data_IF_915900688268
#
_entry.id   IF_915900688268
#
_cell.length_a   1.000
_cell.length_b   1.000
_cell.length_c   1.000
_cell.angle_alpha   90.00
_cell.angle_beta   90.00
_cell.angle_gamma   90.00
#
_symmetry.space_group_name_H-M   'P 1'
#
loop_
_entity.id
_entity.type
_entity.pdbx_description
1 polymer ?
#
# COMPACT_ATOMS: atom_id res chain seq x y z
N UNK A 1 -9.53 -4.64 26.18
CA UNK A 1 -8.46 -3.55 26.47
C UNK A 1 -9.15 -2.27 27.00
N UNK A 2 -8.46 -1.74 27.86
CA UNK A 2 -8.49 -0.08 29.00
C UNK A 2 -8.71 1.05 27.23
N UNK A 3 -9.97 1.32 28.09
CA UNK A 3 -10.10 2.78 26.39
C UNK A 3 -9.12 3.98 26.95
N UNK A 4 -8.45 4.18 25.56
CA UNK A 4 -7.65 5.58 25.45
C UNK A 4 -7.65 6.69 26.89
N UNK A 5 -6.81 6.96 27.18
CA UNK A 5 -7.46 7.83 28.04
C UNK A 5 -7.43 9.28 27.07
N UNK A 6 -7.59 10.41 27.61
CA UNK A 6 -7.63 11.69 26.92
C UNK A 6 -5.99 12.00 26.48
N UNK A 7 -5.43 12.24 28.07
CA UNK A 7 -4.01 12.63 28.10
C UNK A 7 -2.92 12.07 26.68
N UNK A 8 -3.31 10.39 27.03
CA UNK A 8 -2.46 9.44 26.11
C UNK A 8 -2.80 9.81 24.47
N UNK A 9 -4.25 10.01 24.26
CA UNK A 9 -4.69 10.68 22.68
C UNK A 9 -3.46 11.67 22.32
N UNK A 10 -3.55 12.94 23.03
CA UNK A 10 -2.88 14.09 23.19
C UNK A 10 -1.22 13.65 23.03
N UNK A 11 -0.37 12.87 24.33
CA UNK A 11 0.65 12.60 23.77
C UNK A 11 1.24 11.56 22.88
N UNK A 12 0.22 11.08 22.15
CA UNK A 12 0.29 10.33 20.99
C UNK A 12 0.60 11.08 19.14
N UNK A 13 -0.81 12.16 19.45
CA UNK A 13 -0.94 13.21 18.75
C UNK A 13 0.52 13.77 18.50
N UNK A 14 1.06 14.47 19.85
CA UNK A 14 2.41 15.36 20.04
C UNK A 14 3.50 14.60 19.40
N UNK A 15 3.41 13.32 20.07
CA UNK A 15 5.07 12.73 19.29
C UNK A 15 4.60 12.56 18.18
N UNK A 16 3.90 12.04 17.42
CA UNK A 16 3.45 11.31 16.10
C UNK A 16 3.53 13.00 15.29
N UNK A 17 3.10 14.33 15.58
CA UNK A 17 3.50 15.24 15.07
C UNK A 17 5.05 15.57 14.95
N UNK A 18 5.95 15.22 16.21
CA UNK A 18 6.93 15.58 16.07
C UNK A 18 7.93 14.32 14.99
N UNK A 19 7.70 13.37 14.86
CA UNK A 19 8.19 12.90 14.76
C UNK A 19 8.04 12.58 12.99
N UNK A 20 7.07 12.63 12.67
CA UNK A 20 6.67 12.90 11.12
C UNK A 20 6.00 14.11 10.51
N UNK A 21 6.70 15.66 11.13
CA UNK A 21 6.42 16.40 10.85
C UNK A 21 6.84 16.74 9.21
N UNK A 22 8.56 16.49 9.40
CA UNK A 22 8.99 16.76 8.46
C UNK A 22 8.88 15.62 6.79
N UNK A 23 8.09 14.69 7.44
CA UNK A 23 7.75 13.34 6.44
C UNK A 23 6.59 14.36 5.58
N UNK A 24 5.50 14.53 6.86
CA UNK A 24 4.15 15.19 6.37
C UNK A 24 4.40 16.40 5.57
N UNK A 25 5.40 17.44 5.61
CA UNK A 25 5.80 18.59 5.02
C UNK A 25 6.08 17.91 3.56
N UNK A 26 6.93 16.97 3.07
CA UNK A 26 7.65 16.43 1.88
C UNK A 26 6.26 15.86 1.18
N UNK A 27 5.01 15.41 2.11
CA UNK A 27 3.91 14.90 1.19
C UNK A 27 3.33 15.83 0.56
N UNK A 28 2.95 17.15 1.30
CA UNK A 28 1.91 18.28 1.26
C UNK A 28 2.48 18.84 -0.01
N UNK A 29 4.30 18.74 0.37
CA UNK A 29 4.34 19.59 -1.31
C UNK A 29 4.39 18.65 -2.18
N UNK A 30 4.43 17.34 -2.20
CA UNK A 30 4.66 16.57 -3.46
C UNK A 30 2.69 16.40 -3.77
N UNK A 31 1.93 16.71 -3.14
CA UNK A 31 0.67 17.36 -3.34
C UNK A 31 0.47 18.50 -4.26
N UNK A 32 1.24 19.27 -3.59
CA UNK A 32 0.63 20.61 -4.05
C UNK A 32 1.62 20.75 -5.65
N UNK A 33 2.80 19.83 -5.72
CA UNK A 33 3.04 20.36 -7.50
C UNK A 33 2.28 18.83 -8.20
N UNK A 34 1.97 18.29 -7.56
CA UNK A 34 1.18 16.66 -8.17
C UNK A 34 -0.36 17.53 -8.88
N UNK A 35 -0.88 18.22 -8.00
CA UNK A 35 -2.04 18.56 -8.26
C UNK A 35 -1.78 20.42 -8.64
N UNK A 36 -1.26 20.64 -8.71
CA UNK A 36 -0.49 21.88 -10.10
C UNK A 36 -1.00 23.31 -8.96
N UNK A 37 -0.80 22.91 -8.01
CA UNK A 37 -1.41 24.02 -6.75
C UNK A 37 -0.09 24.98 -6.45
N UNK A 38 0.73 25.35 -7.70
CA UNK A 38 1.50 26.39 -7.59
C UNK A 38 2.01 27.42 -8.99
N UNK A 39 0.49 27.74 -8.90
CA UNK A 39 0.37 28.95 -9.97
C UNK A 39 0.87 30.18 -9.47
N UNK A 40 0.98 30.34 -8.22
CA UNK A 40 0.96 31.36 -7.54
C UNK A 40 2.41 31.55 -7.14
N UNK A 41 3.15 30.40 -7.29
CA UNK A 41 4.87 30.07 -6.97
C UNK A 41 5.40 30.23 -8.71
N UNK A 42 4.98 31.15 -9.64
CA UNK A 42 5.40 31.04 -11.23
C UNK A 42 6.16 31.97 -11.31
N UNK A 43 6.09 33.28 -10.07
CA UNK A 43 7.12 34.77 -9.97
C UNK A 43 6.86 35.19 -11.49
N UNK A 44 5.14 35.18 -11.93
CA UNK A 44 4.90 36.14 -13.00
C UNK A 44 4.61 37.22 -12.42
N UNK A 45 4.88 38.71 -13.00
CA UNK A 45 4.30 39.83 -13.23
C UNK A 45 3.05 40.26 -12.66
N UNK A 46 3.02 41.71 -11.83
CA UNK A 46 1.34 41.12 -11.35
C UNK A 46 0.31 41.50 -12.57
N UNK A 47 0.99 42.15 -13.63
CA UNK A 47 0.44 42.00 -14.62
C UNK A 47 -0.37 40.98 -15.54
N UNK A 48 0.62 39.66 -15.45
CA UNK A 48 0.16 38.48 -15.55
C UNK A 48 -0.22 37.65 -14.93
N UNK A 49 -0.45 38.06 -13.92
CA UNK A 49 -0.68 36.84 -12.80
C UNK A 49 -1.69 35.68 -13.17
N UNK A 50 -3.13 36.58 -13.37
CA UNK A 50 -3.97 35.89 -14.59
C UNK A 50 -4.08 35.41 -15.55
N UNK A 51 -2.26 35.49 -16.22
CA UNK A 51 -2.92 34.83 -17.23
C UNK A 51 -1.73 33.77 -17.62
N UNK A 52 -0.99 33.21 -16.21
CA UNK A 52 -0.55 32.24 -16.05
C UNK A 52 -1.31 31.22 -15.69
N UNK A 53 -0.84 29.80 -17.11
CA UNK A 53 -1.35 28.79 -17.08
C UNK A 53 -0.35 27.15 -16.64
N UNK A 54 -0.91 27.06 -15.58
CA UNK A 54 0.37 25.27 -15.17
C UNK A 54 -0.19 24.69 -16.19
N UNK A 55 0.72 23.64 -16.80
CA UNK A 55 0.45 22.34 -17.73
C UNK A 55 0.67 21.34 -17.08
N UNK A 56 -0.55 20.45 -17.28
CA UNK A 56 -0.16 19.78 -16.63
C UNK A 56 0.72 18.31 -17.25
N UNK A 57 1.28 18.94 -17.95
CA UNK A 57 2.52 17.96 -18.74
C UNK A 57 3.34 16.88 -17.62
N UNK A 58 3.88 17.44 -16.70
CA UNK A 58 4.52 16.87 -15.78
C UNK A 58 3.70 15.85 -15.55
N UNK A 59 2.56 16.28 -14.94
CA UNK A 59 1.19 15.35 -14.38
C UNK A 59 0.65 14.05 -15.11
N UNK A 60 0.99 14.08 -16.36
CA UNK A 60 0.23 13.29 -17.40
C UNK A 60 1.33 12.70 -17.60
N UNK A 61 2.69 12.87 -17.35
CA UNK A 61 3.93 11.74 -17.54
C UNK A 61 3.74 10.92 -16.70
N UNK A 62 3.79 11.58 -15.25
CA UNK A 62 3.60 10.30 -14.17
C UNK A 62 2.17 9.44 -14.42
N UNK A 63 1.43 10.24 -14.62
CA UNK A 63 0.28 9.00 -14.29
C UNK A 63 0.28 8.39 -15.42
N UNK A 64 0.89 8.28 -17.23
CA UNK A 64 1.51 7.84 -18.19
C UNK A 64 2.52 6.83 -17.38
N UNK A 65 3.46 6.89 -16.25
CA UNK A 65 4.69 6.24 -15.68
C UNK A 65 3.90 5.22 -14.46
N UNK A 66 2.58 5.67 -14.32
CA UNK A 66 1.79 5.20 -13.00
C UNK A 66 1.03 3.63 -14.04
N UNK A 67 0.57 4.19 -14.98
CA UNK A 67 0.01 3.34 -15.98
C UNK A 67 1.10 2.13 -16.82
N UNK A 68 1.85 2.61 -16.89
CA UNK A 68 2.87 1.74 -17.37
C UNK A 68 3.78 0.53 -16.11
N UNK A 69 3.57 0.76 -14.73
CA UNK A 69 3.45 0.22 -13.45
C UNK A 69 2.61 -1.02 -13.85
N UNK A 70 2.91 -2.24 -14.98
CA UNK A 70 1.91 -3.31 -15.05
C UNK A 70 2.14 -4.74 -13.91
N UNK A 71 1.13 -4.25 -13.08
CA UNK A 71 0.79 -5.08 -11.91
C UNK A 71 0.46 -6.59 -12.29
N UNK A 72 0.05 -6.63 -13.78
CA UNK A 72 0.11 -7.82 -14.40
C UNK A 72 0.80 -9.16 -13.97
N UNK A 73 2.37 -8.78 -14.18
CA UNK A 73 3.84 -9.67 -13.87
C UNK A 73 3.81 -9.30 -13.06
N UNK A 74 3.55 -9.54 -11.68
CA UNK A 74 4.42 -9.63 -10.26
C UNK A 74 4.71 -10.68 -10.31
N UNK A 75 6.05 -10.75 -9.93
CA UNK A 75 7.04 -12.20 -9.73
C UNK A 75 7.07 -12.30 -8.31
N UNK A 76 6.88 -13.01 -7.66
CA UNK A 76 6.82 -13.30 -6.43
C UNK A 76 8.49 -14.30 -5.90
N UNK A 77 9.65 -13.74 -5.69
CA UNK A 77 10.68 -14.70 -5.84
C UNK A 77 10.53 -14.63 -3.73
N UNK A 78 11.12 -15.82 -3.23
CA UNK A 78 11.72 -15.91 -1.93
C UNK A 78 12.61 -16.89 -2.22
N UNK A 79 13.51 -16.25 -1.78
CA UNK A 79 15.17 -16.77 -1.57
C UNK A 79 14.95 -17.49 -0.27
N UNK A 80 15.11 -18.56 0.15
CA UNK A 80 15.31 -19.56 0.94
C UNK A 80 16.31 -19.52 1.40
N UNK A 81 17.09 -19.58 2.63
CA UNK A 81 18.33 -19.58 3.27
C UNK A 81 18.54 -21.52 3.31
N UNK A 82 18.51 -21.94 2.67
CA UNK A 82 18.78 -23.59 2.50
C UNK A 82 18.77 -24.73 1.44
N UNK A 83 19.85 -25.54 1.34
CA UNK A 83 20.05 -25.66 -0.25
C UNK A 83 19.67 -27.35 -0.05
N UNK A 84 18.57 -27.88 0.54
CA UNK A 84 17.93 -28.72 0.11
C UNK A 84 16.41 -29.31 -0.70
N UNK A 85 16.01 -29.98 -1.21
CA UNK A 85 14.65 -30.71 -1.83
C UNK A 85 13.67 -30.11 -0.82
N UNK A 86 13.51 -30.32 0.54
CA UNK A 86 12.49 -30.05 1.13
C UNK A 86 12.09 -28.46 1.30
N UNK A 87 13.48 -27.54 1.33
CA UNK A 87 13.51 -26.58 1.33
C UNK A 87 13.05 -25.60 0.23
N UNK A 88 13.53 -26.29 -0.90
CA UNK A 88 12.70 -25.99 -2.26
C UNK A 88 10.96 -26.35 -2.38
N UNK A 89 10.81 -27.30 -1.78
CA UNK A 89 9.21 -27.61 -1.52
C UNK A 89 8.56 -26.56 -0.90
N UNK A 90 9.20 -26.00 0.05
CA UNK A 90 8.07 -24.99 1.35
C UNK A 90 8.43 -24.09 0.30
N UNK A 91 9.21 -23.08 -0.14
CA UNK A 91 9.43 -22.46 -1.16
C UNK A 91 8.31 -22.25 -1.90
N UNK A 92 8.23 -23.39 -2.43
CA UNK A 92 7.29 -23.38 -3.97
C UNK A 92 5.71 -22.75 -3.34
N UNK A 93 5.90 -23.71 -2.40
CA UNK A 93 4.35 -23.52 -1.51
C UNK A 93 4.25 -22.22 -1.26
N UNK A 94 5.09 -21.53 -0.35
CA UNK A 94 4.79 -20.54 0.04
C UNK A 94 4.76 -18.86 -0.87
N UNK A 95 5.96 -19.45 -2.51
CA UNK A 95 5.69 -18.56 -3.73
C UNK A 95 4.29 -18.73 -3.77
N UNK A 96 3.36 -20.00 -4.13
CA UNK A 96 2.26 -20.39 -4.61
C UNK A 96 1.01 -19.59 -3.73
N UNK A 97 1.08 -19.34 -2.12
CA UNK A 97 0.21 -18.55 -1.31
C UNK A 97 0.36 -17.01 -1.42
N UNK A 98 1.69 -16.54 -1.60
CA UNK A 98 2.16 -15.34 -2.20
C UNK A 98 0.98 -14.83 -3.35
N UNK A 99 1.70 -15.50 -4.60
CA UNK A 99 0.92 -15.23 -6.07
C UNK A 99 -1.06 -15.17 -5.42
N UNK A 100 -1.36 -16.06 -4.69
CA UNK A 100 -2.89 -16.34 -4.83
C UNK A 100 -3.31 -15.24 -3.87
N UNK A 101 -2.65 -14.78 -2.85
CA UNK A 101 -3.07 -13.81 -2.10
C UNK A 101 -2.90 -12.35 -2.68
N UNK A 102 -2.10 -12.39 -4.26
CA UNK A 102 -1.61 -10.99 -4.79
C UNK A 102 -2.92 -11.19 -5.78
N UNK A 103 -3.43 -12.48 -6.50
CA UNK A 103 -4.19 -12.12 -7.53
C UNK A 103 -5.93 -11.94 -6.51
N UNK A 104 -5.97 -12.22 -5.36
CA UNK A 104 -7.14 -12.38 -4.78
C UNK A 104 -7.30 -10.68 -4.65
N UNK A 105 -6.10 -10.36 -3.66
CA UNK A 105 -6.39 -9.12 -3.57
C UNK A 105 -6.16 -8.00 -4.94
N UNK A 106 -5.95 -8.37 -5.91
CA UNK A 106 -5.53 -7.38 -7.35
C UNK A 106 -7.47 -7.36 -8.15
N UNK A 107 -7.56 -8.82 -8.10
CA UNK A 107 -8.72 -9.09 -9.29
C UNK A 107 -10.07 -8.93 -8.61
N UNK A 108 -9.98 -9.54 -7.23
CA UNK A 108 -11.91 -9.36 -6.44
C UNK A 108 -11.67 -8.47 -5.61
N UNK A 109 -11.07 -7.07 -5.77
CA UNK A 109 -11.35 -5.74 -4.88
C UNK A 109 -11.79 -5.08 -5.76
N UNK A 110 -12.73 -4.15 -5.33
CA UNK A 110 -12.94 -2.40 -5.80
C UNK A 110 -11.73 -1.77 -6.42
N UNK A 111 -10.93 -1.92 -5.41
CA UNK A 111 -9.74 -1.49 -5.39
C UNK A 111 -8.44 -1.72 -5.36
N UNK A 112 -7.90 -2.14 -6.04
CA UNK A 112 -6.64 -3.04 -6.40
C UNK A 112 -5.72 -2.13 -5.55
N UNK A 113 -5.25 -2.22 -4.60
CA UNK A 113 -4.24 -1.97 -3.48
C UNK A 113 -3.00 -2.09 -4.17
N UNK A 114 -2.43 -3.06 -5.09
CA UNK A 114 -1.43 -2.62 -5.82
C UNK A 114 -1.08 -1.95 -6.75
N UNK A 115 -2.70 -1.40 -7.53
CA UNK A 115 -2.41 -0.16 -8.24
C UNK A 115 -2.12 1.17 -7.42
N UNK A 116 -2.76 1.36 -6.40
CA UNK A 116 -3.01 2.17 -5.64
C UNK A 116 -1.41 2.38 -4.84
N UNK A 117 -0.85 1.14 -4.62
CA UNK A 117 0.34 1.10 -4.21
C UNK A 117 1.98 1.61 -5.16
N UNK A 118 1.19 1.69 -6.53
CA UNK A 118 2.06 1.66 -7.50
C UNK A 118 1.74 3.37 -7.86
N UNK A 119 1.26 3.86 -7.70
CA UNK A 119 0.48 4.97 -8.07
C UNK A 119 0.98 6.23 -7.22
N UNK A 120 1.27 5.86 -5.37
CA UNK A 120 1.88 6.05 -4.47
C UNK A 120 3.29 5.95 -4.53
N UNK A 121 3.86 5.04 -5.23
CA UNK A 121 5.15 4.82 -5.42
C UNK A 121 6.16 6.02 -6.24
N UNK A 122 5.17 6.22 -7.42
CA UNK A 122 5.50 7.13 -8.48
C UNK A 122 5.29 8.46 -8.33
N UNK A 123 4.44 9.02 -7.20
CA UNK A 123 4.01 10.09 -6.69
C UNK A 123 4.37 10.62 -5.63
N UNK A 124 5.06 9.68 -5.07
CA UNK A 124 5.53 9.89 -3.23
C UNK A 124 6.75 9.13 -2.82
N UNK A 125 7.38 7.80 -4.11
CA UNK A 125 8.65 7.38 -3.64
C UNK A 125 8.45 6.23 -2.61
N UNK A 126 7.09 6.32 -2.07
CA UNK A 126 6.69 5.38 -0.95
C UNK A 126 5.32 5.15 -1.05
N UNK A 127 5.36 3.91 -0.62
CA UNK A 127 3.97 3.14 -0.15
C UNK A 127 3.86 1.71 0.65
N UNK A 128 2.63 1.50 1.36
CA UNK A 128 2.84 0.70 2.83
C UNK A 128 1.42 -0.10 2.48
N UNK A 129 1.84 -1.60 2.21
CA UNK A 129 0.30 -2.39 2.64
C UNK A 129 0.77 -2.98 4.31
N UNK A 130 -0.70 -2.60 4.85
CA UNK A 130 -0.67 -3.24 5.73
C UNK A 130 -1.58 -4.71 5.42
N UNK A 131 -1.58 -5.68 6.59
CA UNK A 131 -2.33 -6.54 6.09
C UNK A 131 -2.58 -6.97 7.61
N UNK A 132 -4.07 -6.83 7.86
CA UNK A 132 -5.00 -6.64 8.84
C UNK A 132 -5.18 -8.04 9.12
N UNK A 133 -5.11 -9.23 9.83
CA UNK A 133 -5.47 -10.55 10.27
C UNK A 133 -6.88 -9.95 11.23
N UNK A 134 -8.04 -10.41 10.62
CA UNK A 134 -9.30 -10.67 11.70
C UNK A 134 -9.41 -11.82 11.77
N UNK A 135 -9.55 -12.20 13.31
CA UNK A 135 -9.59 -13.79 13.18
C UNK A 135 -11.25 -14.04 13.53
N UNK A 136 -12.30 -13.12 13.49
CA UNK A 136 -13.83 -13.13 13.51
C UNK A 136 -14.04 -13.31 11.77
N UNK A 137 -13.23 -12.99 11.03
CA UNK A 137 -13.28 -13.17 9.18
C UNK A 137 -12.73 -14.51 8.75
N UNK A 138 -11.49 -15.04 9.10
CA UNK A 138 -10.65 -16.29 9.14
C UNK A 138 -10.50 -16.78 10.46
N UNK A 139 -11.37 -18.14 11.12
CA UNK A 139 -11.09 -19.00 11.57
C UNK A 139 -10.02 -19.49 11.63
N UNK A 140 -9.02 -19.54 12.74
CA UNK A 140 -7.45 -20.27 12.69
C UNK A 140 -7.66 -21.45 12.82
N UNK A 141 -8.71 -22.16 12.56
CA UNK A 141 -8.51 -23.80 12.34
C UNK A 141 -9.99 -23.98 11.48
N UNK A 142 -9.74 -24.84 10.86
CA UNK A 142 -10.35 -25.41 9.81
C UNK A 142 -11.91 -25.42 10.42
N UNK A 143 -13.18 -25.06 10.07
CA UNK A 143 -14.42 -25.32 10.98
C UNK A 143 -15.10 -27.01 10.47
N UNK A 144 -14.79 -27.77 11.71
CA UNK A 144 -15.68 -29.08 11.68
C UNK A 144 -16.61 -29.46 10.97
N UNK A 145 -16.91 -29.91 10.15
CA UNK A 145 -17.93 -30.08 9.66
C UNK A 145 -19.15 -30.73 10.24
N UNK A 146 -20.25 -30.83 10.62
CA UNK A 146 -21.45 -31.46 11.12
C UNK A 146 -21.75 -32.77 10.96
N UNK A 147 -20.79 -33.38 11.38
CA UNK A 147 -20.74 -35.31 11.77
C UNK A 147 -19.14 -35.55 11.52
N UNK A 148 -18.33 -34.65 11.13
CA UNK A 148 -16.79 -35.33 10.66
C UNK A 148 -16.52 -36.09 11.99
N UNK A 149 -15.41 -37.05 12.14
CA UNK A 149 -15.12 -37.49 13.39
C UNK A 149 -13.95 -36.70 13.99
N UNK A 150 -13.25 -36.80 15.07
CA UNK A 150 -12.08 -36.46 15.59
C UNK A 150 -11.25 -36.08 14.81
N UNK A 151 -10.60 -37.97 13.89
CA UNK A 151 -9.59 -38.07 12.99
C UNK A 151 -9.72 -37.79 11.95
N UNK A 152 -11.12 -37.60 11.44
CA UNK A 152 -11.15 -36.49 9.79
C UNK A 152 -10.81 -35.60 9.90
N UNK A 153 -11.09 -34.49 10.85
CA UNK A 153 -10.61 -33.46 11.25
C UNK A 153 -9.23 -33.17 11.28
N UNK A 154 -8.11 -34.29 12.01
CA UNK A 154 -6.90 -33.76 12.27
C UNK A 154 -5.87 -34.32 11.21
N UNK A 155 -6.78 -35.19 10.12
CA UNK A 155 -6.05 -35.16 8.66
C UNK A 155 -5.75 -34.14 7.67
#
# INVERSE_FOLDING_TARGET
MARPTKQWIMDQLTSMRTLYSARNIAFDLDDTYYELLFRDKLGLPEEYKEDGVVLPTARDIVDAGTNHVSTVFARFLRPMRGTGPEAAAQAEMLRKFDTAMFYRTKIDSSISPWRVASRHGCTYGMWCFESLYDPDKLPSEPERESGESDTEFAE
#
